data_IF_485486468971
#
_entry.id   IF_485486468971
#
_cell.length_a   1.000
_cell.length_b   1.000
_cell.length_c   1.000
_cell.angle_alpha   90.00
_cell.angle_beta   90.00
_cell.angle_gamma   90.00
#
_symmetry.space_group_name_H-M   'P 1'
#
loop_
_entity.id
_entity.type
_entity.pdbx_description
1 polymer ?
#
# COMPACT_ATOMS: atom_id res chain seq x y z
N UNK A 1 -13.21 12.44 -8.62
CA UNK A 1 -11.55 12.63 -8.16
C UNK A 1 -10.95 13.53 -7.89
N UNK A 2 -11.56 14.50 -8.45
CA UNK A 2 -11.22 15.92 -8.73
C UNK A 2 -10.94 16.62 -7.04
N UNK A 3 -9.69 17.11 -6.27
CA UNK A 3 -9.61 17.45 -4.97
C UNK A 3 -9.61 16.65 -3.94
N UNK A 4 -9.51 14.82 -4.32
CA UNK A 4 -9.30 13.76 -3.21
C UNK A 4 -8.34 13.62 -2.19
N UNK A 5 -7.19 13.98 -2.91
CA UNK A 5 -6.01 14.54 -2.03
C UNK A 5 -5.54 15.71 -1.24
N UNK A 6 -6.09 16.62 -1.67
CA UNK A 6 -6.45 17.71 -1.41
C UNK A 6 -7.29 17.86 0.11
N UNK A 7 -8.28 17.00 0.03
CA UNK A 7 -9.20 16.86 1.10
C UNK A 7 -8.96 15.81 2.53
N UNK A 8 -7.89 14.74 1.56
CA UNK A 8 -7.25 13.70 2.71
C UNK A 8 -6.13 14.68 3.36
N UNK A 9 -5.50 15.53 2.97
CA UNK A 9 -4.25 16.37 3.39
C UNK A 9 -4.86 16.98 4.77
N UNK A 10 -6.11 18.02 4.53
CA UNK A 10 -6.88 18.14 5.90
C UNK A 10 -7.24 17.29 6.99
N UNK A 11 -7.83 16.18 6.62
CA UNK A 11 -7.93 15.06 7.52
C UNK A 11 -6.24 14.46 8.62
N UNK A 12 -5.72 14.60 7.32
CA UNK A 12 -4.14 13.58 8.36
C UNK A 12 -3.75 14.82 8.99
N UNK A 13 -3.55 15.69 8.44
CA UNK A 13 -3.15 17.04 9.04
C UNK A 13 -3.78 17.63 10.77
N UNK A 14 -4.96 17.31 10.72
CA UNK A 14 -5.44 17.45 11.71
C UNK A 14 -5.16 16.08 12.80
N UNK A 15 -5.02 14.96 12.24
CA UNK A 15 -4.76 13.74 13.08
C UNK A 15 -3.30 13.85 13.46
N UNK A 16 -2.69 14.30 12.54
CA UNK A 16 -0.48 14.25 12.97
C UNK A 16 -0.81 15.42 14.27
N UNK A 17 -1.10 16.38 14.35
CA UNK A 17 -1.50 17.87 15.14
C UNK A 17 -1.74 16.97 16.56
N UNK A 18 -3.19 16.23 16.44
CA UNK A 18 -3.69 15.69 17.48
C UNK A 18 -2.93 14.47 18.45
N UNK A 19 -2.42 13.65 17.24
CA UNK A 19 -1.23 12.71 17.71
C UNK A 19 -0.15 12.76 17.20
N UNK A 20 0.76 13.54 17.92
CA UNK A 20 2.22 13.17 17.09
C UNK A 20 3.25 12.42 17.01
N UNK A 21 2.23 11.19 17.74
CA UNK A 21 3.13 9.78 17.86
C UNK A 21 2.85 8.90 16.69
N UNK A 22 1.99 9.70 15.86
CA UNK A 22 1.64 8.82 14.65
C UNK A 22 2.59 9.03 13.61
N UNK A 23 3.04 7.72 13.19
CA UNK A 23 4.33 7.53 12.18
C UNK A 23 3.90 7.03 10.65
N UNK A 24 3.01 6.15 10.78
CA UNK A 24 3.21 5.56 9.90
C UNK A 24 0.98 5.78 8.75
N UNK A 25 1.20 6.37 7.51
CA UNK A 25 0.29 6.63 7.39
C UNK A 25 -0.43 5.76 5.92
N UNK A 26 -1.10 4.85 6.09
CA UNK A 26 -1.64 3.62 4.84
C UNK A 26 -2.71 4.55 3.60
N UNK A 27 -2.45 4.56 2.94
CA UNK A 27 -3.69 4.91 1.50
C UNK A 27 -3.73 3.31 0.92
N UNK A 28 -4.90 2.74 1.52
CA UNK A 28 -5.44 1.75 1.39
C UNK A 28 -6.51 2.15 -0.10
N UNK A 29 -6.50 0.97 -1.45
CA UNK A 29 -6.82 1.51 -2.38
C UNK A 29 -7.17 -0.12 -3.05
N UNK A 30 -8.05 0.33 -4.34
CA UNK A 30 -7.83 -0.81 -5.20
C UNK A 30 -7.53 -0.56 -6.35
N UNK A 31 -6.85 -1.41 -6.67
CA UNK A 31 -5.84 -0.82 -8.99
C UNK A 31 -7.37 -0.85 -9.38
N UNK A 32 -7.43 -0.40 -10.42
CA UNK A 32 -8.31 -0.33 -11.73
C UNK A 32 -7.57 -0.82 -12.77
N UNK A 33 -7.85 -1.73 -12.72
CA UNK A 33 -7.26 -3.01 -13.71
C UNK A 33 -8.43 -3.31 -14.72
N UNK A 34 -8.11 -2.88 -16.28
CA UNK A 34 -9.57 -3.40 -16.99
C UNK A 34 -8.87 -3.65 -18.65
N UNK A 35 -9.79 -4.17 -19.39
CA UNK A 35 -9.36 -4.32 -20.78
C UNK A 35 -10.17 -3.02 -21.65
N UNK A 36 -9.77 -2.75 -22.87
CA UNK A 36 -10.39 -1.96 -23.75
C UNK A 36 -11.34 -2.06 -23.82
N UNK A 37 -12.63 -3.10 -23.35
CA UNK A 37 -13.78 -2.97 -22.87
C UNK A 37 -14.76 -2.63 -21.77
N UNK A 38 -13.51 -1.81 -20.94
CA UNK A 38 -14.03 -1.97 -19.46
C UNK A 38 -14.09 -2.48 -18.43
N UNK A 39 -13.50 -4.24 -18.99
CA UNK A 39 -14.25 -5.06 -18.14
C UNK A 39 -13.40 -5.56 -16.89
N UNK A 40 -13.13 -5.00 -15.90
CA UNK A 40 -12.16 -5.25 -14.65
C UNK A 40 -12.58 -6.45 -14.47
N UNK A 41 -10.15 -6.55 -14.17
CA UNK A 41 -9.84 -8.02 -13.94
C UNK A 41 -9.30 -8.07 -12.03
N UNK A 42 -10.00 -9.10 -12.27
CA UNK A 42 -9.56 -9.83 -10.87
C UNK A 42 -7.99 -10.50 -10.89
N UNK A 43 -7.57 -9.56 -9.91
CA UNK A 43 -5.79 -10.27 -9.69
C UNK A 43 -5.74 -11.38 -8.33
N UNK A 44 -5.56 -12.32 -8.67
CA UNK A 44 -5.37 -13.69 -7.83
C UNK A 44 -3.93 -14.05 -7.60
N UNK A 45 -3.37 -14.43 -6.59
CA UNK A 45 -1.98 -15.14 -5.86
C UNK A 45 -2.03 -16.41 -6.88
N UNK A 46 -1.11 -16.97 -7.48
CA UNK A 46 -0.81 -18.20 -7.80
C UNK A 46 -1.10 -19.35 -7.06
N UNK A 47 -0.31 -19.05 -5.44
CA UNK A 47 -0.21 -20.17 -4.60
C UNK A 47 -1.30 -20.12 -3.25
N UNK A 48 -2.56 -18.95 -3.22
CA UNK A 48 -3.73 -18.43 -2.72
C UNK A 48 -4.55 -18.54 -3.61
N UNK A 49 -5.26 -19.09 -4.11
CA UNK A 49 -6.53 -18.69 -4.80
C UNK A 49 -7.48 -18.03 -3.85
N UNK A 50 -7.28 -17.46 -2.76
CA UNK A 50 -8.29 -16.25 -2.10
C UNK A 50 -7.23 -15.22 -1.86
N UNK A 51 -6.35 -15.21 -2.04
CA UNK A 51 -5.66 -13.95 -2.43
C UNK A 51 -5.88 -13.11 -3.38
N UNK A 52 -6.51 -11.75 -3.29
CA UNK A 52 -6.21 -10.77 -4.29
C UNK A 52 -4.40 -10.02 -3.98
N UNK A 53 -3.80 -9.83 -5.56
CA UNK A 53 -2.46 -9.30 -5.23
C UNK A 53 -2.45 -7.91 -4.56
N UNK A 54 -1.39 -7.84 -3.73
CA UNK A 54 -1.32 -6.71 -3.53
C UNK A 54 -0.11 -5.61 -4.53
N UNK A 55 -0.01 -4.42 -4.66
CA UNK A 55 0.89 -3.81 -4.81
C UNK A 55 1.02 -2.49 -4.49
N UNK A 56 2.47 -1.54 -4.17
CA UNK A 56 2.52 -0.22 -4.31
C UNK A 56 2.53 0.52 -4.82
N UNK A 57 2.00 1.56 -4.80
CA UNK A 57 2.43 2.77 -5.41
C UNK A 57 3.13 3.65 -4.85
N UNK A 58 4.50 3.79 -4.61
CA UNK A 58 5.54 5.00 -4.24
C UNK A 58 5.54 6.22 -5.26
N UNK A 59 5.50 7.51 -4.78
CA UNK A 59 5.63 8.52 -5.24
C UNK A 59 7.00 9.11 -4.89
N UNK A 60 7.38 9.56 -5.79
CA UNK A 60 9.14 10.33 -6.00
C UNK A 60 9.36 11.92 -6.32
N UNK A 61 8.06 12.36 -6.08
CA UNK A 61 7.95 13.82 -6.18
C UNK A 61 7.76 14.67 -4.93
N UNK A 62 8.65 14.14 -3.60
CA UNK A 62 8.53 14.69 -2.51
C UNK A 62 9.87 14.43 -1.48
N UNK A 63 10.01 15.47 -1.17
CA UNK A 63 11.38 15.03 0.47
C UNK A 63 11.46 13.38 0.92
N UNK A 64 12.70 13.01 0.86
CA UNK A 64 12.09 11.62 1.85
C UNK A 64 11.41 10.55 1.05
N UNK A 65 11.38 10.57 -0.29
CA UNK A 65 10.54 9.32 -0.67
C UNK A 65 11.57 8.14 -0.70
N UNK A 66 12.38 8.34 -0.95
CA UNK A 66 13.39 7.03 -0.51
C UNK A 66 13.20 6.35 0.90
N UNK A 67 12.87 7.05 1.63
CA UNK A 67 12.54 5.71 3.28
C UNK A 67 11.07 5.65 2.96
N UNK A 68 10.33 6.24 2.27
CA UNK A 68 9.04 5.50 2.34
C UNK A 68 9.07 4.22 1.12
N UNK A 69 10.42 4.41 0.23
CA UNK A 69 9.71 3.26 -0.84
C UNK A 69 11.06 2.52 0.28
N UNK A 70 11.98 2.36 0.66
CA UNK A 70 12.62 1.37 1.70
C UNK A 70 11.55 0.54 2.89
N UNK A 71 11.03 1.51 3.04
CA UNK A 71 9.51 0.72 3.95
C UNK A 71 8.93 -0.42 3.19
N UNK A 72 8.53 0.39 2.22
CA UNK A 72 7.30 -0.59 1.37
C UNK A 72 8.49 -1.98 0.92
N UNK A 73 9.86 -1.19 0.16
CA UNK A 73 10.81 -2.49 -0.40
C UNK A 73 10.52 -3.40 1.32
N UNK A 74 10.88 -3.72 2.03
CA UNK A 74 11.10 -4.28 3.31
C UNK A 74 9.85 -5.09 3.56
N UNK A 75 8.45 -4.44 3.44
CA UNK A 75 7.40 -4.75 3.43
C UNK A 75 7.24 -6.03 2.53
N UNK A 76 7.22 -5.67 1.43
CA UNK A 76 7.09 -6.10 -0.11
C UNK A 76 7.82 -7.05 -0.08
N UNK A 77 9.37 -7.67 0.71
CA UNK A 77 9.83 -8.85 1.15
C UNK A 77 9.21 -9.35 1.77
N UNK A 78 9.06 -9.17 2.71
CA UNK A 78 8.17 -9.91 4.25
C UNK A 78 7.02 -10.46 3.35
N UNK A 79 6.29 -9.86 2.74
CA UNK A 79 5.13 -10.99 1.46
C UNK A 79 5.84 -11.43 0.91
N UNK A 80 6.49 -11.31 0.05
CA UNK A 80 6.77 -12.68 -0.56
C UNK A 80 7.60 -13.63 -0.49
N UNK A 81 8.24 -13.74 1.07
CA UNK A 81 8.87 -14.77 1.58
C UNK A 81 8.05 -15.84 1.91
N UNK A 82 6.86 -15.50 2.18
CA UNK A 82 5.74 -16.71 2.40
C UNK A 82 4.61 -16.76 1.54
N UNK A 83 4.54 -15.82 0.48
CA UNK A 83 3.50 -15.39 -0.58
C UNK A 83 4.01 -14.80 -1.99
N UNK A 84 5.14 -15.71 -2.34
CA UNK A 84 5.53 -15.41 -3.67
C UNK A 84 5.09 -14.37 -4.62
N UNK A 85 3.65 -14.54 -5.58
CA UNK A 85 2.89 -14.14 -5.91
C UNK A 85 1.93 -13.08 -5.53
N UNK A 86 1.54 -13.27 -4.31
CA UNK A 86 0.76 -12.16 -4.07
C UNK A 86 0.90 -10.75 -4.08
N UNK A 87 2.67 -10.53 -4.32
CA UNK A 87 3.06 -8.96 -4.10
C UNK A 87 3.59 -8.93 -5.35
N UNK A 88 2.68 -8.03 -5.99
CA UNK A 88 3.54 -7.51 -7.62
C UNK A 88 4.42 -6.79 -7.70
N UNK A 89 4.83 -6.31 -8.35
CA UNK A 89 6.49 -5.18 -8.23
C UNK A 89 5.99 -3.89 -7.91
N UNK A 90 6.71 -3.14 -7.39
CA UNK A 90 6.36 -1.96 -6.98
C UNK A 90 6.36 -1.05 -7.75
N UNK A 91 5.65 -0.15 -8.15
CA UNK A 91 5.62 0.99 -8.94
C UNK A 91 6.17 2.35 -8.58
N UNK A 92 7.30 3.25 -8.98
CA UNK A 92 7.41 4.48 -8.59
C UNK A 92 6.82 5.45 -9.72
N UNK A 93 6.17 6.35 -9.13
CA UNK A 93 5.72 7.30 -10.05
C UNK A 93 6.04 8.94 -9.97
N UNK A 94 5.81 9.74 -10.64
CA UNK A 94 6.76 11.12 -10.31
C UNK A 94 5.29 11.45 -9.96
N UNK A 95 5.08 11.60 -8.60
CA UNK A 95 3.96 11.71 -7.97
C UNK A 95 4.46 12.20 -6.42
N UNK A 96 3.20 12.77 -6.03
CA UNK A 96 3.48 12.96 -4.58
C UNK A 96 1.87 12.01 -3.15
N UNK A 97 1.23 11.87 -3.53
CA UNK A 97 0.57 10.47 -3.06
C UNK A 97 -0.33 10.64 -1.65
N UNK A 98 0.24 12.25 -1.27
CA UNK A 98 0.77 12.19 0.01
C UNK A 98 1.80 12.06 1.14
N UNK A 99 2.57 11.32 0.13
CA UNK A 99 3.96 10.49 1.11
C UNK A 99 4.33 11.66 1.55
N UNK A 100 4.43 12.74 1.32
CA UNK A 100 5.44 13.58 1.99
C UNK A 100 5.17 14.02 3.32
N UNK A 101 3.87 13.34 4.10
CA UNK A 101 2.98 13.87 5.32
C UNK A 101 3.94 12.78 6.36
N UNK A 102 4.16 11.77 6.25
CA UNK A 102 5.22 10.94 7.26
C UNK A 102 6.15 9.79 6.15
N UNK A 103 7.30 10.09 6.64
CA UNK A 103 8.32 8.91 6.41
C UNK A 103 8.20 7.52 6.03
N UNK A 104 7.08 6.89 6.89
CA UNK A 104 6.17 5.91 7.10
C UNK A 104 4.99 5.94 5.80
N UNK A 105 4.80 6.70 5.46
CA UNK A 105 3.62 6.53 4.10
C UNK A 105 4.07 5.73 3.09
N UNK A 106 2.49 5.28 2.87
CA UNK A 106 2.88 4.36 1.63
C UNK A 106 1.34 4.00 1.24
N UNK A 107 1.26 3.77 -0.24
CA UNK A 107 -0.31 3.69 -0.65
C UNK A 107 -0.05 2.20 -1.22
N UNK A 108 -1.22 1.57 -1.03
CA UNK A 108 -1.17 -0.33 -0.68
C UNK A 108 -2.59 0.05 -1.84
N UNK A 109 -2.57 -1.02 -3.24
CA UNK A 109 -2.94 -2.04 -3.54
C UNK A 109 -3.80 -3.25 -3.39
N UNK A 110 -4.97 -3.49 -2.45
CA UNK A 110 -5.17 -4.68 -1.74
C UNK A 110 -6.07 -4.61 -2.87
N UNK A 111 -5.69 -6.04 -4.38
CA UNK A 111 -6.09 -6.50 -5.31
C UNK A 111 -6.56 -5.17 -6.33
N UNK A 112 -7.70 -5.57 -7.22
CA UNK A 112 -8.46 -4.72 -8.30
C UNK A 112 -9.70 -4.84 -7.57
N UNK A 113 -10.44 -3.83 -8.81
CA UNK A 113 -12.06 -3.79 -8.72
C UNK A 113 -12.66 -4.57 -8.96
N UNK A 114 -11.89 -5.76 -9.74
CA UNK A 114 -12.48 -7.26 -10.51
C UNK A 114 -12.62 -8.06 -9.26
N UNK A 115 -11.71 -8.06 -8.09
CA UNK A 115 -11.47 -8.51 -7.06
C UNK A 115 -13.11 -8.98 -6.03
N UNK A 116 -12.97 -9.39 -5.32
CA UNK A 116 -14.31 -9.89 -3.95
C UNK A 116 -14.00 -8.86 -3.02
N UNK A 117 -14.90 -8.94 -2.19
CA UNK A 117 -14.20 -8.31 -0.70
C UNK A 117 -13.68 -9.04 0.54
N UNK A 118 -14.01 -10.19 -0.11
CA UNK A 118 -13.22 -11.61 0.85
C UNK A 118 -11.96 -11.83 0.08
N UNK A 119 -11.57 -11.66 -0.99
CA UNK A 119 -9.96 -11.79 -1.92
C UNK A 119 -9.01 -10.86 -1.08
N UNK A 120 -9.66 -9.44 -0.94
CA UNK A 120 -9.25 -8.52 -0.81
C UNK A 120 -9.11 -8.04 0.75
N UNK A 121 -9.90 -8.77 1.74
CA UNK A 121 -9.93 -9.04 3.57
C UNK A 121 -8.69 -9.93 3.63
N UNK A 122 -8.58 -10.90 2.93
CA UNK A 122 -7.45 -11.67 2.90
C UNK A 122 -5.90 -11.43 2.78
N UNK A 123 -5.94 -10.91 1.61
CA UNK A 123 -4.72 -10.10 1.47
C UNK A 123 -4.20 -9.34 2.40
N UNK A 124 -5.75 -8.08 2.72
CA UNK A 124 -5.02 -7.27 3.74
C UNK A 124 -4.46 -7.75 4.73
N UNK A 125 -4.87 -8.60 5.53
CA UNK A 125 -4.40 -9.49 6.48
C UNK A 125 -3.07 -9.91 6.03
N UNK A 126 -2.76 -10.13 5.23
CA UNK A 126 -1.22 -10.71 4.82
C UNK A 126 -0.29 -9.28 5.13
N UNK A 127 -0.95 -8.73 4.34
CA UNK A 127 -0.42 -7.27 4.40
C UNK A 127 0.44 -7.16 5.51
N UNK A 128 -0.93 -6.88 6.70
CA UNK A 128 -0.82 -6.39 8.02
C UNK A 128 0.46 -6.99 8.48
N UNK A 129 0.07 -8.80 8.61
CA UNK A 129 1.01 -9.70 9.19
C UNK A 129 2.57 -9.39 8.94
N UNK A 130 2.60 -9.45 7.35
CA UNK A 130 3.72 -8.62 6.77
C UNK A 130 4.62 -7.35 7.56
N UNK A 131 3.98 -6.67 7.59
CA UNK A 131 4.40 -5.02 7.74
C UNK A 131 4.28 -5.10 9.77
N UNK A 132 3.78 -5.89 10.53
CA UNK A 132 3.80 -6.01 11.73
C UNK A 132 5.12 -6.69 11.78
N UNK A 133 5.70 -7.41 11.81
CA UNK A 133 6.87 -8.05 11.41
C UNK A 133 8.11 -7.65 11.09
N UNK A 134 7.79 -7.06 9.75
CA UNK A 134 9.06 -5.89 9.99
C UNK A 134 9.19 -4.45 10.85
N UNK A 135 7.72 -4.02 11.37
CA UNK A 135 8.04 -2.83 11.93
C UNK A 135 8.54 -3.94 13.78
N UNK A 136 8.71 -5.02 14.21
CA UNK A 136 9.14 -5.43 15.00
C UNK A 136 10.51 -5.82 15.27
N UNK A 137 11.02 -5.82 13.71
CA UNK A 137 12.69 -6.56 13.61
C UNK A 137 13.04 -5.26 13.59
N UNK A 138 12.79 -3.81 13.25
CA UNK A 138 13.15 -2.41 13.68
C UNK A 138 13.54 -2.09 15.00
N UNK A 139 12.58 -3.00 15.65
CA UNK A 139 12.78 -2.48 17.37
C UNK A 139 13.94 -3.25 17.84
N UNK A 140 13.88 -4.03 17.36
CA UNK A 140 15.48 -5.04 18.14
C UNK A 140 16.84 -4.28 18.09
N UNK A 141 17.11 -4.07 19.21
CA UNK A 141 18.51 -2.75 19.28
C UNK A 141 19.57 -4.06 18.67
#
# INVERSE_FOLDING_TARGET
>A
YEGAYGRSVEGIEGYLEKYPSLVFILDIHRDAVEDAQHRQYKLISQEDPHAAQLSFIMGSNHEGWQENLKLAAAVAESVKADYPTVMRPITLRNSNYNQHMSLGSMLVEVGAAGNSLDEALHSARIFADSFARVLLATKTP
#
